data_IF_227474152918
#
_entry.id   IF_227474152918
#
_cell.length_a   1.000
_cell.length_b   1.000
_cell.length_c   1.000
_cell.angle_alpha   90.00
_cell.angle_beta   90.00
_cell.angle_gamma   90.00
#
_symmetry.space_group_name_H-M   'P 1'
#
loop_
_entity.id
_entity.type
_entity.pdbx_description
1 polymer ?
#
# COMPACT_ATOMS: atom_id res chain seq x y z
N UNK A 1 5.16 -8.66 4.57
CA UNK A 1 4.31 -9.78 5.71
C UNK A 1 3.78 -10.76 4.46
N UNK A 2 4.50 -12.24 4.78
CA UNK A 2 4.27 -13.36 4.21
C UNK A 2 3.26 -13.85 4.23
N UNK A 3 2.17 -13.37 3.28
CA UNK A 3 0.62 -13.83 3.36
C UNK A 3 0.32 -14.14 2.22
N UNK A 4 -0.90 -15.07 1.94
CA UNK A 4 -1.09 -15.59 0.28
C UNK A 4 -2.47 -14.80 -0.03
N UNK A 5 -2.89 -13.82 0.91
CA UNK A 5 -3.74 -13.12 0.88
C UNK A 5 -3.92 -11.78 0.42
N UNK A 6 -4.19 -11.32 -0.59
CA UNK A 6 -4.28 -9.65 -0.87
C UNK A 6 -4.14 -8.63 0.07
N UNK A 7 -3.55 -7.71 0.53
CA UNK A 7 -3.74 -6.85 1.34
C UNK A 7 -2.63 -6.06 1.42
N UNK A 8 -3.00 -4.61 1.38
CA UNK A 8 -2.26 -3.42 1.49
C UNK A 8 -2.15 -2.63 2.81
N UNK A 9 -1.90 -2.07 3.67
CA UNK A 9 -1.94 -0.82 4.75
C UNK A 9 -1.07 0.18 4.62
N UNK A 10 -1.49 1.01 5.15
CA UNK A 10 -0.25 2.38 5.27
C UNK A 10 -0.64 2.83 6.87
N UNK A 11 0.99 3.18 7.40
CA UNK A 11 1.11 3.79 8.38
C UNK A 11 1.66 4.70 8.28
N UNK A 12 1.34 6.06 9.44
CA UNK A 12 2.19 6.81 9.72
C UNK A 12 1.81 7.97 10.24
N UNK A 13 2.75 8.47 10.98
CA UNK A 13 2.29 9.83 11.72
C UNK A 13 2.11 11.17 10.90
N UNK A 14 3.10 11.06 9.84
CA UNK A 14 2.60 12.50 8.76
C UNK A 14 3.09 11.63 7.35
N UNK A 15 3.41 12.56 6.53
CA UNK A 15 3.58 11.85 5.12
C UNK A 15 5.30 11.72 4.86
N UNK A 16 5.67 12.15 5.34
CA UNK A 16 7.05 12.08 5.63
C UNK A 16 7.47 10.91 6.16
N UNK A 17 6.81 10.29 7.39
CA UNK A 17 7.43 9.10 8.06
C UNK A 17 6.17 8.08 7.56
N UNK A 18 5.56 8.01 6.51
CA UNK A 18 4.01 7.17 6.48
C UNK A 18 5.13 6.09 5.55
N UNK A 19 4.66 4.66 6.11
CA UNK A 19 5.11 3.38 5.27
C UNK A 19 3.62 2.40 4.89
N UNK A 20 3.80 2.25 3.70
CA UNK A 20 2.61 1.36 2.81
C UNK A 20 3.22 -0.10 2.64
N UNK A 21 2.40 -1.12 3.76
CA UNK A 21 3.02 -2.37 3.51
C UNK A 21 2.22 -3.46 2.60
N UNK A 22 3.03 -4.49 1.88
CA UNK A 22 2.04 -5.21 1.06
C UNK A 22 2.40 -6.45 1.53
N UNK A 23 1.40 -7.48 1.53
CA UNK A 23 1.43 -8.72 1.63
C UNK A 23 2.20 -9.38 0.16
N UNK A 24 2.69 -10.56 0.26
CA UNK A 24 4.18 -11.30 -0.61
C UNK A 24 2.56 -11.83 -1.93
N UNK A 25 1.64 -12.35 -0.96
CA UNK A 25 0.68 -12.68 -2.29
C UNK A 25 0.09 -11.54 -3.05
N UNK A 26 0.18 -10.42 -2.60
CA UNK A 26 -0.18 -9.06 -3.58
C UNK A 26 0.59 -8.76 -4.68
N UNK A 27 1.99 -8.94 -3.86
CA UNK A 27 3.11 -8.65 -4.88
C UNK A 27 3.29 -9.50 -6.47
N UNK A 28 2.71 -11.01 -5.80
CA UNK A 28 2.77 -12.26 -6.28
C UNK A 28 1.64 -12.24 -7.64
N UNK A 29 0.39 -11.71 -7.11
CA UNK A 29 -1.15 -12.05 -7.78
C UNK A 29 -1.46 -10.70 -9.01
N UNK A 30 -1.14 -9.70 -8.66
CA UNK A 30 -0.98 -8.55 -9.03
C UNK A 30 -0.09 -8.03 -10.15
N UNK A 31 -0.42 -7.58 -11.56
CA UNK A 31 0.48 -6.85 -12.24
C UNK A 31 0.97 -5.89 -11.56
N UNK A 32 2.27 -5.53 -12.25
CA UNK A 32 2.85 -4.22 -12.00
C UNK A 32 1.95 -2.32 -12.10
N UNK A 33 1.14 -2.48 -13.25
CA UNK A 33 -0.32 -1.17 -13.29
C UNK A 33 -1.24 -1.34 -12.36
N UNK A 34 -1.87 -2.80 -11.61
CA UNK A 34 -2.36 -2.78 -10.52
C UNK A 34 -2.07 -2.49 -9.41
N UNK A 35 -0.54 -2.73 -9.34
CA UNK A 35 0.02 -2.81 -7.41
C UNK A 35 0.07 -0.88 -7.54
N UNK A 36 0.70 -0.49 -8.86
CA UNK A 36 0.69 0.70 -8.50
C UNK A 36 -0.20 2.01 -8.72
N UNK A 37 -1.59 1.43 -9.14
CA UNK A 37 -2.62 2.08 -8.83
C UNK A 37 -3.26 1.63 -7.88
N UNK A 38 -3.25 0.75 -6.68
CA UNK A 38 -3.01 0.72 -5.32
C UNK A 38 -2.24 1.43 -4.56
N UNK A 39 -0.75 1.59 -4.58
CA UNK A 39 -0.17 2.44 -4.15
C UNK A 39 -0.67 3.69 -4.34
N UNK A 40 -0.92 4.21 -5.76
CA UNK A 40 -1.17 5.69 -5.69
C UNK A 40 -2.39 6.18 -4.64
N UNK A 41 -3.31 5.21 -4.50
CA UNK A 41 -4.26 5.35 -3.95
C UNK A 41 -4.44 5.40 -2.69
N UNK A 42 -3.35 5.08 -2.20
CA UNK A 42 -2.75 4.88 -0.43
C UNK A 42 -2.04 6.06 -0.20
N UNK A 43 -0.90 6.30 -1.49
CA UNK A 43 -0.49 7.33 -1.33
C UNK A 43 -1.43 8.90 -0.66
N UNK A 44 -2.57 8.87 -1.98
CA UNK A 44 -3.28 10.09 -1.54
C UNK A 44 -3.94 10.17 -0.59
N UNK A 45 -4.29 9.05 0.58
CA UNK A 45 -4.88 9.09 1.54
C UNK A 45 -3.54 9.42 2.53
N UNK A 46 -2.50 8.94 2.37
CA UNK A 46 -1.45 9.65 3.30
C UNK A 46 -0.88 11.30 3.03
N UNK A 47 -1.42 12.10 1.87
CA UNK A 47 -0.88 12.95 1.24
C UNK A 47 -1.89 14.07 2.12
N UNK A 48 -3.70 13.72 2.22
CA UNK A 48 -4.50 14.27 2.71
C UNK A 48 -4.71 14.05 4.31
N UNK A 49 -3.38 13.49 4.91
CA UNK A 49 -3.81 12.94 6.53
C UNK A 49 -5.30 12.33 6.53
N UNK A 50 -5.56 10.93 5.83
CA UNK A 50 -6.57 10.29 5.95
C UNK A 50 -6.40 8.88 6.37
N UNK A 51 -5.39 9.11 6.84
CA UNK A 51 -5.15 7.33 7.53
C UNK A 51 -5.18 6.94 8.88
#
# INVERSE_FOLDING_TARGET
MDDSALNAFATGRNPEHASITVTTGMLQKLNKLELEGVLAHEMSHIKNYDI
#
